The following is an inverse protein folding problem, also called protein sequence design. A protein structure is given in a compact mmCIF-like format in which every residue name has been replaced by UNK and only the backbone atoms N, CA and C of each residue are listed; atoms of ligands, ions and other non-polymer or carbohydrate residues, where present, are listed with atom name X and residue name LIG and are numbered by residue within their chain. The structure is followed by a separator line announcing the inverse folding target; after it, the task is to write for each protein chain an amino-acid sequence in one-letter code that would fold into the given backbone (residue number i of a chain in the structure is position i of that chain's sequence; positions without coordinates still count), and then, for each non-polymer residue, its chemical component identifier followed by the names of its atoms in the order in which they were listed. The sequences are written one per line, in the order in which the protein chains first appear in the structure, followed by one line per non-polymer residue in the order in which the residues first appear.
data_IF_829590914163
#
_entry.id   IF_829590914163
#
_cell.length_a   1.000
_cell.length_b   1.000
_cell.length_c   1.000
_cell.angle_alpha   90.00
_cell.angle_beta   90.00
_cell.angle_gamma   90.00
#
_symmetry.space_group_name_H-M   'P 1'
#
loop_
_entity.id
_entity.type
_entity.pdbx_description
1 polymer ?
#
# COMPACT_ATOMS: atom_id res chain seq x y z
N UNK A 1 7.89 0.80 -28.30
CA UNK A 1 6.80 -0.19 -28.19
C UNK A 1 7.00 -1.28 -29.18
N UNK A 2 6.86 -2.71 -28.67
CA UNK A 2 7.41 -3.13 -27.28
C UNK A 2 7.77 -4.47 -27.58
N UNK A 3 8.21 -4.72 -26.16
CA UNK A 3 9.24 -6.08 -25.93
C UNK A 3 9.01 -7.39 -25.67
N UNK A 4 7.91 -6.87 -25.66
CA UNK A 4 6.60 -8.52 -25.28
C UNK A 4 6.29 -8.76 -25.62
N UNK A 5 6.67 -10.06 -25.78
CA UNK A 5 5.72 -11.16 -26.98
C UNK A 5 5.01 -11.47 -26.54
N UNK A 6 3.57 -12.27 -26.06
CA UNK A 6 2.77 -13.52 -25.34
C UNK A 6 3.48 -14.53 -26.00
N UNK A 7 3.80 -15.32 -24.93
CA UNK A 7 4.57 -16.34 -25.74
C UNK A 7 2.70 -17.51 -26.27
N UNK A 8 2.53 -18.04 -26.53
CA UNK A 8 1.58 -19.14 -27.19
C UNK A 8 1.07 -19.47 -26.12
N UNK A 9 -0.28 -19.82 -26.28
CA UNK A 9 -1.21 -20.22 -25.05
C UNK A 9 -0.70 -21.38 -24.58
N UNK A 10 -0.38 -22.66 -25.73
CA UNK A 10 0.14 -24.02 -25.50
C UNK A 10 1.52 -23.91 -24.59
N UNK A 11 2.32 -23.25 -24.73
CA UNK A 11 3.93 -23.38 -23.89
C UNK A 11 3.29 -22.68 -22.09
N UNK A 12 2.37 -21.97 -22.39
CA UNK A 12 1.76 -21.34 -20.81
C UNK A 12 1.62 -22.54 -20.31
N UNK A 13 0.97 -23.80 -20.74
CA UNK A 13 0.26 -25.18 -19.94
C UNK A 13 1.30 -26.17 -19.62
N UNK A 14 2.59 -25.59 -19.91
CA UNK A 14 3.77 -26.51 -19.83
C UNK A 14 3.73 -27.61 -18.43
N UNK A 15 3.50 -26.45 -17.44
CA UNK A 15 3.77 -27.25 -16.16
C UNK A 15 2.38 -28.01 -15.83
N UNK A 16 1.69 -27.78 -16.29
CA UNK A 16 -0.45 -28.32 -15.71
C UNK A 16 -0.52 -29.59 -16.24
N UNK A 17 0.66 -30.46 -16.55
CA UNK A 17 0.60 -31.50 -16.82
C UNK A 17 1.61 -32.59 -16.36
N UNK A 18 2.36 -31.53 -15.36
CA UNK A 18 3.51 -32.43 -14.94
C UNK A 18 2.57 -32.94 -13.12
N UNK A 19 2.82 -34.49 -12.94
CA UNK A 19 2.26 -34.62 -11.61
C UNK A 19 3.05 -34.07 -9.89
N UNK A 20 1.99 -33.12 -9.65
CA UNK A 20 1.99 -32.49 -8.50
C UNK A 20 3.59 -33.48 -7.99
N UNK A 21 4.42 -33.09 -6.95
CA UNK A 21 5.09 -34.15 -6.12
C UNK A 21 3.83 -34.67 -4.41
N UNK A 22 4.22 -35.23 -4.11
CA UNK A 22 3.06 -36.15 -3.03
C UNK A 22 3.02 -34.94 -1.71
N UNK A 23 2.09 -34.56 -1.17
CA UNK A 23 2.37 -33.53 -0.32
C UNK A 23 2.91 -34.38 0.77
N UNK A 24 3.95 -33.85 1.04
CA UNK A 24 4.64 -34.40 2.18
C UNK A 24 4.04 -33.66 3.61
N UNK A 25 4.16 -34.45 5.08
CA UNK A 25 3.68 -34.26 6.01
C UNK A 25 4.73 -32.71 6.84
N UNK A 26 4.19 -31.43 6.34
CA UNK A 26 3.84 -30.13 6.61
C UNK A 26 4.46 -29.99 8.21
N UNK A 27 5.95 -29.66 8.53
CA UNK A 27 6.17 -29.09 9.86
C UNK A 27 5.66 -28.13 10.40
N UNK A 28 5.65 -28.14 11.63
CA UNK A 28 5.33 -26.58 12.38
C UNK A 28 6.31 -25.29 11.77
N UNK A 29 7.16 -25.66 11.27
CA UNK A 29 7.52 -24.77 10.84
C UNK A 29 7.43 -23.96 9.52
N UNK A 30 6.72 -24.95 8.67
CA UNK A 30 5.77 -24.79 7.35
C UNK A 30 4.49 -24.19 7.39
N UNK A 31 3.80 -24.44 8.03
CA UNK A 31 2.19 -24.16 8.89
C UNK A 31 2.28 -22.45 9.58
N UNK A 32 1.40 -21.98 9.08
CA UNK A 32 0.88 -21.15 9.66
C UNK A 32 -0.27 -21.18 10.48
N UNK A 33 -0.03 -20.40 12.19
CA UNK A 33 -0.19 -21.00 13.35
C UNK A 33 -1.72 -20.29 13.09
N UNK A 34 -2.83 -21.13 13.41
CA UNK A 34 -4.26 -20.44 13.57
C UNK A 34 -4.22 -19.83 13.91
N UNK A 35 -5.41 -18.57 13.03
CA UNK A 35 -5.98 -17.58 13.17
C UNK A 35 -6.64 -17.37 14.50
N UNK A 36 -6.48 -16.24 15.35
CA UNK A 36 -7.18 -15.90 16.80
C UNK A 36 -8.05 -15.85 16.56
N UNK A 37 -8.76 -16.87 17.59
CA UNK A 37 -10.24 -17.19 17.74
C UNK A 37 -11.01 -15.43 18.07
N UNK A 38 -10.64 -14.45 18.11
CA UNK A 38 -10.59 -13.19 18.12
C UNK A 38 -11.50 -13.07 16.89
N UNK A 39 -13.13 -12.70 16.82
CA UNK A 39 -14.01 -12.34 16.16
C UNK A 39 -13.56 -10.77 15.68
N UNK A 40 -12.59 -9.97 15.77
CA UNK A 40 -12.64 -9.06 16.13
C UNK A 40 -11.04 -8.30 15.84
N UNK A 41 -10.64 -8.82 14.86
CA UNK A 41 -8.90 -8.26 14.59
C UNK A 41 -8.69 -7.03 15.15
N UNK A 42 -9.65 -5.94 14.94
CA UNK A 42 -9.50 -4.39 15.10
C UNK A 42 -10.07 -4.23 16.95
N UNK A 43 -10.36 -5.03 17.26
CA UNK A 43 -11.18 -4.41 18.80
C UNK A 43 -12.60 -3.74 18.92
N UNK A 44 -13.21 -3.58 17.64
CA UNK A 44 -14.36 -2.50 16.99
C UNK A 44 -15.47 -3.21 18.04
N UNK A 45 -16.08 -4.58 18.55
CA UNK A 45 -16.54 -5.28 18.98
C UNK A 45 -17.21 -5.08 20.26
N UNK A 46 -16.80 -3.91 21.19
CA UNK A 46 -17.31 -3.40 22.66
C UNK A 46 -17.59 -2.25 22.88
N UNK A 47 -18.09 -0.96 22.03
CA UNK A 47 -18.15 0.21 21.77
C UNK A 47 -17.34 0.85 21.40
N UNK A 48 -17.73 2.09 21.57
CA UNK A 48 -16.50 2.98 20.65
C UNK A 48 -15.44 3.08 21.24
N UNK A 49 -14.18 2.37 20.41
CA UNK A 49 -12.58 2.38 20.28
C UNK A 49 -12.43 3.46 19.97
N UNK A 50 -12.99 4.59 19.22
CA UNK A 50 -12.13 5.55 18.67
C UNK A 50 -12.52 6.93 19.39
N UNK A 51 -11.02 7.18 19.31
CA UNK A 51 -10.70 8.72 20.26
C UNK A 51 -10.21 9.83 18.52
N UNK A 52 -11.06 11.07 18.48
CA UNK A 52 -10.80 11.62 17.00
C UNK A 52 -9.46 12.76 17.66
N UNK A 53 -8.44 12.60 16.96
CA UNK A 53 -7.45 13.95 17.79
C UNK A 53 -7.61 14.88 16.49
N UNK A 54 -7.50 16.33 16.65
CA UNK A 54 -7.61 17.65 16.06
C UNK A 54 -6.22 18.06 15.98
N UNK A 55 -5.71 18.09 14.77
CA UNK A 55 -4.46 18.64 13.76
C UNK A 55 -4.56 20.71 13.94
N UNK A 56 -3.67 20.97 14.47
CA UNK A 56 -3.88 22.40 14.18
C UNK A 56 -3.21 23.02 13.14
N UNK A 57 -4.20 23.48 12.07
CA UNK A 57 -3.58 23.83 11.05
C UNK A 57 -2.82 25.19 10.97
N UNK A 58 -1.63 25.63 10.78
CA UNK A 58 -1.18 26.52 10.14
C UNK A 58 -1.53 27.96 9.75
N UNK A 59 -1.59 29.05 9.96
CA UNK A 59 -2.27 29.70 9.04
C UNK A 59 -1.71 29.94 7.16
N UNK A 60 -2.22 29.96 6.18
CA UNK A 60 -1.00 30.29 5.10
C UNK A 60 -0.35 31.19 4.98
N UNK A 61 0.93 31.73 4.72
CA UNK A 61 2.23 32.09 4.61
C UNK A 61 1.28 33.46 4.14
N UNK A 62 1.80 34.78 4.47
CA UNK A 62 1.41 36.69 3.74
C UNK A 62 2.00 36.02 2.21
N UNK A 63 1.14 36.42 0.89
CA UNK A 63 1.84 36.99 -0.06
C UNK A 63 3.31 37.80 0.18
N UNK A 64 3.87 37.88 -0.80
CA UNK A 64 5.50 37.76 -0.87
C UNK A 64 5.03 39.01 -1.65
N UNK A 65 5.59 40.63 -0.92
CA UNK A 65 5.83 41.85 -1.85
C UNK A 65 6.55 41.95 -2.70
N UNK A 66 6.08 42.35 -3.90
CA UNK A 66 6.40 42.51 -4.96
C UNK A 66 8.00 43.80 -5.40
N UNK A 67 9.07 42.87 -5.20
CA UNK A 67 10.36 43.97 -5.01
C UNK A 67 10.16 44.57 -5.95
N UNK A 68 9.75 45.08 -7.60
CA UNK A 68 9.75 45.85 -9.01
C UNK A 68 9.43 46.61 -8.83
N UNK A 69 8.50 47.47 -7.78
CA UNK A 69 7.99 48.93 -7.28
C UNK A 69 9.32 49.60 -7.10
N UNK A 70 10.36 49.32 -6.55
CA UNK A 70 11.20 50.17 -5.77
C UNK A 70 12.57 50.14 -6.45
N UNK A 71 12.55 50.39 -8.10
CA UNK A 71 13.78 50.58 -8.44
C UNK A 71 13.31 51.89 -9.93
N UNK A 72 14.00 52.74 -9.08
CA UNK A 72 14.96 53.75 -10.20
C UNK A 72 13.91 54.58 -11.17
N UNK A 73 13.78 55.52 -10.64
CA UNK A 73 13.51 57.13 -11.17
C UNK A 73 15.42 57.85 -11.13
N UNK A 74 16.18 57.86 -11.23
CA UNK A 74 17.30 58.69 -12.04
C UNK A 74 17.84 58.73 -12.91
N UNK A 75 17.63 58.71 -14.26
CA UNK A 75 18.60 59.90 -14.78
C UNK A 75 17.57 60.26 -16.33
#
# INVERSE_FOLDING_TARGET
MGLFQQRPEEEQNEWAGLPSEPLDAQSAAEQLDAPPTASDLFGVSGGPLYTSVVFPVAPPAPEAADVTANGDGDD
#
